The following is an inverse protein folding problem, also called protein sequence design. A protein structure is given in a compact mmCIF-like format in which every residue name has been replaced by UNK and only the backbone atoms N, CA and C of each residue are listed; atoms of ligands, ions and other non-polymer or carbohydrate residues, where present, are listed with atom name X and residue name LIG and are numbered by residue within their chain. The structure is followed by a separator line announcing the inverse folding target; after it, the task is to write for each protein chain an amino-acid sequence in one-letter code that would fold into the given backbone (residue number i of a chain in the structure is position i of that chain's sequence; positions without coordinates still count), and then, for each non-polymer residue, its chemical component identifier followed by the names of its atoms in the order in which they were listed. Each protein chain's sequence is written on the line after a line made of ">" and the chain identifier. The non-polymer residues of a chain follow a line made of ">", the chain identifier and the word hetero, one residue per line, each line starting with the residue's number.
data_IF_573127541612
#
_entry.id   IF_573127541612
#
_cell.length_a   1.000
_cell.length_b   1.000
_cell.length_c   1.000
_cell.angle_alpha   90.00
_cell.angle_beta   90.00
_cell.angle_gamma   90.00
#
_symmetry.space_group_name_H-M   'P 1'
#
loop_
_entity.id
_entity.type
_entity.pdbx_description
1 polymer ?
#
# COMPACT_ATOMS: atom_id res chain seq x y z
N UNK A 1 -16.61 12.88 3.24
CA UNK A 1 -17.66 13.18 2.13
C UNK A 1 -16.88 13.95 1.19
N UNK A 2 -16.38 13.80 0.25
CA UNK A 2 -15.19 14.38 -0.51
C UNK A 2 -13.96 13.31 -0.56
N UNK A 3 -13.26 14.34 -1.51
CA UNK A 3 -11.97 13.82 -2.04
C UNK A 3 -11.15 14.18 -0.75
N UNK A 4 -10.46 13.79 0.07
CA UNK A 4 -9.49 14.46 0.75
C UNK A 4 -8.54 13.77 1.13
N UNK A 5 -7.83 14.78 1.60
CA UNK A 5 -5.82 14.73 2.02
C UNK A 5 -5.94 14.56 3.68
N UNK A 6 -5.78 13.41 4.13
CA UNK A 6 -5.68 13.30 5.15
C UNK A 6 -3.99 12.78 5.93
N UNK A 7 -3.82 13.63 6.95
CA UNK A 7 -2.41 13.81 6.98
C UNK A 7 -2.16 14.08 9.03
N UNK A 8 -2.30 12.45 9.59
CA UNK A 8 -1.78 12.19 11.26
C UNK A 8 -0.94 13.38 11.50
N UNK A 9 -0.09 13.76 11.14
CA UNK A 9 1.28 14.28 11.35
C UNK A 9 2.13 13.52 12.71
N UNK A 10 2.20 14.29 13.31
CA UNK A 10 3.69 13.71 14.10
C UNK A 10 2.92 12.87 15.43
N UNK A 11 3.18 11.70 15.65
CA UNK A 11 2.73 11.28 16.71
C UNK A 11 2.01 9.53 16.13
N UNK A 12 1.00 9.08 16.70
CA UNK A 12 0.14 7.87 16.32
C UNK A 12 -1.22 8.49 16.04
N UNK A 13 -1.68 8.97 14.92
CA UNK A 13 -3.08 9.37 14.67
C UNK A 13 -4.65 8.00 14.25
N UNK A 14 -4.81 8.45 14.70
CA UNK A 14 -6.27 7.53 13.94
C UNK A 14 -7.03 8.58 12.64
N UNK A 15 -6.72 7.76 11.50
CA UNK A 15 -7.08 8.86 10.00
C UNK A 15 -8.73 8.14 9.42
N UNK A 16 -9.68 8.73 9.71
CA UNK A 16 -10.78 8.38 8.82
C UNK A 16 -11.43 9.38 8.14
N UNK A 17 -11.44 9.10 6.67
CA UNK A 17 -11.73 9.89 5.62
C UNK A 17 -13.15 9.98 5.60
N UNK A 18 -14.39 8.92 5.37
CA UNK A 18 -15.35 8.67 5.07
C UNK A 18 -15.89 8.69 3.75
N UNK A 19 -17.14 8.92 2.90
CA UNK A 19 -17.25 8.28 1.87
C UNK A 19 -16.36 9.50 0.92
N UNK A 20 -16.31 8.73 -0.18
CA UNK A 20 -14.82 9.65 -1.21
C UNK A 20 -13.94 8.60 -0.97
N UNK A 21 -12.80 9.29 -2.34
CA UNK A 21 -11.77 8.89 -2.58
C UNK A 21 -10.76 9.49 -1.62
N UNK A 22 -10.38 9.21 -0.98
CA UNK A 22 -9.50 9.84 -0.06
C UNK A 22 -8.02 9.18 -0.26
N UNK A 23 -7.25 10.18 0.95
CA UNK A 23 -5.76 9.99 0.38
C UNK A 23 -5.24 10.11 1.92
N UNK A 24 -4.75 8.93 2.65
CA UNK A 24 -4.27 9.16 4.36
C UNK A 24 -2.40 8.90 3.54
N UNK A 25 -2.09 10.06 4.36
CA UNK A 25 -0.48 10.20 4.21
C UNK A 25 -0.20 9.53 5.63
N UNK A 26 0.69 8.38 5.41
CA UNK A 26 0.88 7.66 7.00
C UNK A 26 2.95 8.11 7.26
N UNK A 27 3.17 8.44 8.31
CA UNK A 27 4.48 8.73 8.59
C UNK A 27 4.89 8.11 10.05
N UNK A 28 3.73 7.28 10.79
CA UNK A 28 4.39 6.89 11.92
C UNK A 28 3.67 5.08 11.49
N UNK A 29 4.29 4.09 11.99
CA UNK A 29 4.08 3.05 11.99
C UNK A 29 3.01 2.82 13.21
N UNK A 30 2.41 3.27 14.02
CA UNK A 30 1.07 3.54 14.60
C UNK A 30 0.02 4.41 14.69
N UNK A 31 0.46 5.01 12.89
CA UNK A 31 -1.24 4.99 12.96
C UNK A 31 -1.95 4.43 12.37
N UNK A 32 -3.24 5.02 12.65
CA UNK A 32 -4.52 3.78 11.98
C UNK A 32 -5.26 4.54 11.58
N UNK A 33 -5.19 3.85 9.87
CA UNK A 33 -6.60 4.22 8.99
C UNK A 33 -7.43 3.34 9.07
N UNK A 34 -8.91 3.75 8.98
CA UNK A 34 -9.74 3.68 9.31
C UNK A 34 -10.85 3.54 8.27
N UNK A 35 -11.04 2.35 7.32
CA UNK A 35 -12.07 2.23 6.27
C UNK A 35 -13.34 1.54 6.51
N UNK A 36 -14.34 2.14 5.70
CA UNK A 36 -16.10 1.58 6.12
C UNK A 36 -16.06 1.11 4.48
N UNK A 37 -16.64 -0.41 4.42
CA UNK A 37 -17.09 -0.98 3.00
C UNK A 37 -17.96 0.06 2.29
N UNK A 38 -17.58 0.77 0.99
CA UNK A 38 -18.23 1.29 0.26
C UNK A 38 -17.99 2.90 0.69
N UNK A 39 -17.30 3.64 1.50
CA UNK A 39 -17.08 4.85 1.19
C UNK A 39 -16.12 5.40 -0.15
N UNK A 40 -15.27 4.30 -0.86
CA UNK A 40 -14.67 5.17 -1.91
C UNK A 40 -13.66 3.92 -2.52
N UNK A 41 -12.50 4.46 -2.62
CA UNK A 41 -11.34 3.89 -3.67
C UNK A 41 -10.14 4.51 -2.88
N UNK A 42 -9.50 4.14 -2.01
CA UNK A 42 -8.75 5.01 -0.85
C UNK A 42 -7.41 4.84 -0.89
N UNK A 43 -6.47 5.72 -0.85
CA UNK A 43 -4.97 5.48 -0.76
C UNK A 43 -4.14 5.93 0.13
N UNK A 44 -3.57 4.57 0.69
CA UNK A 44 -2.40 5.17 1.68
C UNK A 44 -1.00 5.73 0.68
N UNK A 45 -0.16 6.55 1.50
CA UNK A 45 0.80 6.89 0.97
C UNK A 45 1.79 7.24 1.89
N UNK A 46 2.65 6.37 2.12
CA UNK A 46 3.70 6.16 3.19
C UNK A 46 5.08 6.27 3.03
N UNK A 47 5.72 6.86 4.37
CA UNK A 47 7.47 6.80 4.06
C UNK A 47 8.09 5.50 4.99
N UNK A 48 7.25 5.59 5.77
CA UNK A 48 7.69 3.84 6.88
C UNK A 48 8.40 2.92 6.00
N UNK A 49 8.94 2.09 6.43
CA UNK A 49 9.46 1.38 5.99
C UNK A 49 8.95 -0.24 6.12
N UNK A 50 7.54 0.00 6.53
CA UNK A 50 6.46 -1.23 6.45
C UNK A 50 5.13 -1.03 6.54
N UNK A 51 4.44 -1.45 5.42
CA UNK A 51 3.00 -1.40 6.26
C UNK A 51 1.98 -2.12 5.47
N UNK A 52 0.95 -2.29 6.63
CA UNK A 52 -0.22 -3.51 6.13
C UNK A 52 -1.44 -2.28 5.74
N UNK A 53 -2.10 -2.74 4.69
CA UNK A 53 -3.42 -1.94 4.54
C UNK A 53 -4.51 -2.40 5.28
N UNK A 54 -4.98 -1.95 6.00
CA UNK A 54 -6.32 -2.32 6.66
C UNK A 54 -7.27 -2.59 5.65
N UNK A 55 -8.29 -2.82 6.56
CA UNK A 55 -9.86 -3.43 5.47
C UNK A 55 -9.93 -2.79 4.80
N UNK A 56 -10.95 -2.98 3.60
CA UNK A 56 -11.70 -1.90 2.45
C UNK A 56 -10.54 -0.81 2.20
N UNK A 57 -9.11 -1.09 2.17
CA UNK A 57 -8.23 0.23 1.75
C UNK A 57 -7.86 -0.37 0.42
N UNK A 58 -8.02 0.33 -0.53
CA UNK A 58 -7.69 -0.52 -2.10
C UNK A 58 -5.62 0.04 -2.76
N UNK A 59 -5.53 0.98 -2.04
CA UNK A 59 -4.22 1.71 -2.56
C UNK A 59 -3.07 1.53 -1.50
N UNK A 60 -1.85 1.20 -2.12
CA UNK A 60 -0.83 1.37 -1.24
C UNK A 60 0.51 1.98 -1.83
N UNK A 61 1.31 3.35 -1.48
CA UNK A 61 2.01 3.53 -2.41
C UNK A 61 3.49 4.11 -1.37
N UNK A 62 4.19 4.02 -1.64
CA UNK A 62 5.67 3.56 -0.76
C UNK A 62 6.23 4.99 -1.35
N UNK A 63 6.55 6.01 -0.64
CA UNK A 63 7.08 7.25 -0.99
C UNK A 63 8.29 7.75 -0.60
N UNK A 64 8.67 7.06 0.38
CA UNK A 64 10.28 6.83 1.12
C UNK A 64 11.64 5.95 -0.24
N UNK A 65 12.99 6.51 0.49
CA UNK A 65 13.68 5.75 -0.02
C UNK A 65 13.91 4.67 0.89
N UNK A 66 14.83 3.57 0.41
CA UNK A 66 15.53 2.04 1.18
C UNK A 66 14.10 1.30 0.94
N UNK A 67 14.69 0.05 1.40
CA UNK A 67 13.57 -0.90 1.70
C UNK A 67 12.36 -0.85 2.36
N UNK A 68 11.64 -1.04 1.69
CA UNK A 68 10.46 -1.32 2.35
C UNK A 68 9.20 -2.45 2.19
N UNK A 69 8.70 -2.40 3.45
CA UNK A 69 7.49 -3.88 3.23
C UNK A 69 6.56 -3.52 3.17
N UNK A 70 5.52 -3.70 2.34
CA UNK A 70 4.01 -3.75 1.73
C UNK A 70 3.31 -4.81 1.83
N UNK A 71 2.19 -5.00 2.98
CA UNK A 71 1.61 -5.65 2.39
C UNK A 71 0.35 -5.84 2.20
N UNK A 72 -0.82 -6.30 1.52
CA UNK A 72 -2.25 -5.65 1.05
C UNK A 72 -2.90 -6.27 1.91
N UNK A 73 -4.21 -6.79 1.47
CA UNK A 73 -5.68 -7.19 2.41
C UNK A 73 -6.43 -8.19 1.25
N UNK A 74 -7.67 -8.14 1.34
CA UNK A 74 -8.22 -9.47 0.82
C UNK A 74 -9.11 -8.89 -0.24
N UNK A 75 -8.29 -7.65 -0.64
CA UNK A 75 -9.18 -6.69 -2.30
C UNK A 75 -8.29 -6.99 -3.45
N UNK A 76 -9.04 -6.57 -4.21
CA UNK A 76 -7.91 -6.52 -5.39
C UNK A 76 -7.36 -4.75 -5.17
N UNK A 77 -5.77 -5.30 -4.72
CA UNK A 77 -4.71 -3.82 -4.06
C UNK A 77 -4.26 -3.61 -5.67
N UNK A 78 -4.00 -2.17 -5.66
CA UNK A 78 -2.68 -1.23 -5.92
C UNK A 78 -1.50 -1.25 -5.29
N UNK A 79 0.00 -2.11 -5.38
CA UNK A 79 0.44 -1.30 -4.44
C UNK A 79 1.59 -1.17 -5.32
N UNK A 80 2.44 0.22 -4.68
CA UNK A 80 3.86 0.32 -5.61
C UNK A 80 4.70 0.65 -5.13
N UNK A 81 5.64 -0.10 -4.79
CA UNK A 81 7.24 0.46 -3.88
C UNK A 81 7.79 1.48 -4.39
N UNK A 82 9.03 1.88 -3.96
CA UNK A 82 9.83 2.76 -4.26
C UNK A 82 11.33 2.59 -5.22
N UNK A 83 12.33 3.54 -4.61
CA UNK A 83 13.83 3.04 -4.77
C UNK A 83 14.09 2.31 -3.25
N UNK A 84 14.94 1.19 -3.79
CA UNK A 84 14.95 0.17 -2.33
C UNK A 84 14.76 -1.42 -2.97
N UNK A 85 15.40 -2.40 -2.22
CA UNK A 85 15.01 -3.86 -2.18
C UNK A 85 13.73 -4.01 -1.79
N UNK A 86 12.28 -3.99 -1.98
CA UNK A 86 11.13 -4.33 -1.73
C UNK A 86 10.75 -5.10 -1.80
N UNK A 87 9.63 -5.54 -0.67
CA UNK A 87 9.00 -6.65 -0.25
C UNK A 87 7.64 -6.52 -0.76
N UNK A 88 6.83 -6.57 -1.53
CA UNK A 88 5.38 -6.38 -1.79
C UNK A 88 4.88 -7.65 -1.36
N UNK A 89 3.55 -7.64 -0.57
CA UNK A 89 2.61 -9.28 -0.68
C UNK A 89 1.04 -8.55 -0.82
N UNK A 90 0.64 -9.07 -1.98
CA UNK A 90 -0.60 -8.74 -2.72
C UNK A 90 -2.01 -9.18 -1.62
N UNK A 91 -1.70 -10.38 -1.13
CA UNK A 91 -2.69 -10.96 -0.33
C UNK A 91 -3.87 -11.92 -0.85
N UNK A 92 -5.16 -11.68 -0.58
CA UNK A 92 -6.11 -12.72 -1.47
C UNK A 92 -6.78 -11.08 -2.80
N UNK A 93 -6.72 -11.74 -3.49
CA UNK A 93 -7.72 -10.21 -4.62
C UNK A 93 -6.93 -10.70 -5.78
N UNK A 94 -7.39 -9.98 -7.17
CA UNK A 94 -6.71 -9.80 -8.39
C UNK A 94 -5.67 -8.74 -8.50
N UNK A 95 -4.48 -8.98 -7.74
CA UNK A 95 -3.81 -7.57 -6.65
C UNK A 95 -2.82 -6.89 -8.57
N UNK A 96 -2.51 -5.65 -8.41
CA UNK A 96 -1.10 -5.20 -9.23
C UNK A 96 -0.13 -4.67 -8.29
N UNK A 97 1.00 -5.19 -8.41
CA UNK A 97 2.00 -5.30 -7.69
C UNK A 97 3.30 -4.73 -8.71
N UNK A 98 3.79 -3.26 -8.13
CA UNK A 98 4.71 -2.43 -8.93
C UNK A 98 6.16 -2.29 -7.39
N UNK A 99 6.86 -3.16 -7.93
CA UNK A 99 8.04 -3.40 -6.89
C UNK A 99 8.95 -1.73 -7.29
N UNK A 100 9.40 -1.55 -8.12
CA UNK A 100 10.34 -0.05 -8.59
C UNK A 100 11.58 -0.10 -9.08
N UNK A 101 12.40 0.61 -7.91
CA UNK A 101 13.98 0.08 -8.05
C UNK A 101 15.01 -0.29 -6.93
N UNK A 102 15.22 -1.44 -7.42
CA UNK A 102 15.76 -2.33 -6.79
C UNK A 102 15.86 -3.73 -7.02
N UNK A 103 15.84 -4.52 -6.53
CA UNK A 103 15.55 -6.15 -6.23
C UNK A 103 14.54 -6.52 -5.15
N UNK A 104 13.46 -6.59 -6.07
CA UNK A 104 12.19 -6.60 -4.95
C UNK A 104 12.04 -8.35 -5.05
N UNK A 105 11.50 -8.68 -4.25
CA UNK A 105 10.44 -9.66 -3.75
C UNK A 105 8.76 -9.23 -4.20
N UNK A 106 8.57 -9.82 -5.01
CA UNK A 106 7.19 -9.53 -4.87
C UNK A 106 5.96 -10.88 -5.11
N UNK A 107 5.12 -10.94 -4.17
CA UNK A 107 4.14 -12.38 -4.09
C UNK A 107 3.09 -11.34 -4.65
N UNK A 108 2.39 -11.76 -4.99
CA UNK A 108 0.78 -11.87 -5.83
C UNK A 108 0.02 -12.25 -4.25
N UNK A 109 0.29 -13.42 -3.89
CA UNK A 109 -0.57 -14.19 -3.37
C UNK A 109 -2.22 -14.95 -3.97
N UNK A 110 -2.90 -14.77 -3.54
CA UNK A 110 -4.59 -15.87 -4.10
C UNK A 110 -4.77 -14.54 -5.07
N UNK A 111 -4.82 -15.71 -6.06
CA UNK A 111 -5.71 -14.61 -7.33
C UNK A 111 -5.20 -14.60 -8.81
N UNK A 112 -5.99 -13.60 -9.55
CA UNK A 112 -5.89 -13.40 -11.26
C UNK A 112 -4.10 -11.96 -10.32
N UNK A 113 -3.21 -12.26 -10.57
CA UNK A 113 -2.32 -10.61 -10.03
C UNK A 113 -1.21 -10.90 -11.48
N UNK A 114 -1.12 -8.92 -11.41
CA UNK A 114 -0.48 -8.51 -12.17
C UNK A 114 0.93 -7.99 -11.38
N UNK A 115 2.01 -8.86 -11.92
CA UNK A 115 3.68 -8.33 -11.04
C UNK A 115 4.07 -7.37 -11.80
N UNK A 116 4.70 -6.63 -11.67
CA UNK A 116 6.04 -5.52 -12.62
C UNK A 116 7.12 -5.31 -11.42
N UNK A 117 8.44 -6.00 -11.43
CA UNK A 117 9.41 -5.89 -10.97
C UNK A 117 10.02 -4.17 -10.65
N UNK A 118 10.42 -4.11 -11.82
CA UNK A 118 10.67 -2.88 -12.76
C UNK A 118 12.32 -2.91 -12.64
N UNK A 119 13.43 -2.27 -12.06
CA UNK A 119 14.86 -2.05 -12.47
C UNK A 119 15.05 -2.55 -11.39
N UNK A 120 15.90 -4.26 -11.76
CA UNK A 120 16.51 -4.27 -10.89
C UNK A 120 16.50 -6.00 -11.40
N UNK A 121 17.39 -6.84 -10.17
CA UNK A 121 16.86 -8.41 -10.33
C UNK A 121 15.99 -8.78 -9.41
N UNK A 122 14.83 -9.05 -9.53
CA UNK A 122 13.36 -9.29 -9.43
C UNK A 122 12.99 -11.01 -8.96
N UNK A 123 12.67 -11.15 -8.09
CA UNK A 123 12.15 -12.46 -7.45
C UNK A 123 10.41 -12.58 -7.25
N UNK A 124 9.80 -13.32 -8.41
CA UNK A 124 8.18 -13.12 -8.09
C UNK A 124 7.85 -14.48 -8.11
N UNK A 125 6.88 -14.79 -6.56
CA UNK A 125 6.23 -15.58 -5.62
C UNK A 125 5.03 -15.93 -6.49
N UNK A 126 4.70 -16.80 -6.91
CA UNK A 126 3.30 -17.05 -7.78
C UNK A 126 2.91 -18.34 -7.24
#
# INVERSE_FOLDING_TARGET
>A
AGNDVITGGAGNDRMVGGVGNDTFRVDSSGDLVVEVTGEGADSVQTTTISYTLGTNVEHLLYLGAGNFVGTGNALNNIMTGGVGNDTLNGGDGNDTLLGGIGNDVINGGAGADRLEGGVGNDTYIV
#
